data_IF_172515978822
#
_entry.id   IF_172515978822
#
_cell.length_a   1.000
_cell.length_b   1.000
_cell.length_c   1.000
_cell.angle_alpha   90.00
_cell.angle_beta   90.00
_cell.angle_gamma   90.00
#
_symmetry.space_group_name_H-M   'P 1'
#
loop_
_entity.id
_entity.type
_entity.pdbx_description
1 polymer ?
#
# COMPACT_ATOMS: atom_id res chain seq x y z
N UNK A 1 6.70 -10.56 -23.33
CA UNK A 1 6.05 -10.86 -22.15
C UNK A 1 4.86 -9.75 -22.84
N UNK A 2 3.66 -10.51 -22.77
CA UNK A 2 2.59 -10.31 -23.53
C UNK A 2 1.88 -9.13 -22.57
N UNK A 3 1.01 -8.33 -22.75
CA UNK A 3 0.38 -7.12 -22.37
C UNK A 3 -0.13 -7.60 -21.12
N UNK A 4 -0.96 -9.16 -21.34
CA UNK A 4 -1.34 -9.72 -20.04
C UNK A 4 -0.53 -10.19 -18.93
N UNK A 5 0.71 -10.27 -18.76
CA UNK A 5 1.60 -10.60 -18.18
C UNK A 5 1.94 -9.09 -16.93
N UNK A 6 1.95 -7.91 -17.63
CA UNK A 6 1.99 -6.42 -17.05
C UNK A 6 0.80 -6.08 -16.26
N UNK A 7 -0.75 -6.70 -17.16
CA UNK A 7 -1.71 -6.36 -15.92
C UNK A 7 -1.96 -7.22 -15.13
N UNK A 8 -1.34 -8.21 -14.91
CA UNK A 8 -1.67 -9.34 -13.68
C UNK A 8 -0.61 -8.67 -12.73
N UNK A 9 0.59 -8.20 -13.14
CA UNK A 9 2.00 -7.92 -12.49
C UNK A 9 1.50 -6.79 -11.64
N UNK A 10 0.79 -5.86 -12.12
CA UNK A 10 0.50 -4.74 -11.33
C UNK A 10 -1.22 -5.10 -10.69
N UNK A 11 -2.26 -5.61 -10.85
CA UNK A 11 -3.10 -5.87 -10.36
C UNK A 11 -3.32 -6.62 -9.48
N UNK A 12 -2.52 -7.44 -9.12
CA UNK A 12 -2.44 -9.01 -8.09
C UNK A 12 -1.89 -8.13 -6.62
N UNK A 13 -1.02 -7.10 -6.69
CA UNK A 13 -0.43 -6.81 -5.41
C UNK A 13 -1.05 -4.64 -5.57
N UNK A 14 -1.70 -4.72 -6.36
CA UNK A 14 -2.60 -3.12 -6.12
C UNK A 14 -4.12 -3.45 -5.49
N UNK A 15 -4.62 -4.49 -5.69
CA UNK A 15 -6.02 -5.62 -5.11
C UNK A 15 -5.54 -5.74 -4.11
N UNK A 16 -4.33 -6.17 -3.71
CA UNK A 16 -4.01 -6.87 -2.12
C UNK A 16 -3.73 -5.63 -0.82
N UNK A 17 -3.34 -4.79 -1.92
CA UNK A 17 -2.54 -3.28 -0.84
C UNK A 17 -3.66 -2.74 -0.77
N UNK A 18 -5.23 -2.01 -1.68
CA UNK A 18 -6.36 -1.56 -1.55
C UNK A 18 -7.32 -2.51 -0.33
N UNK A 19 -7.27 -3.62 -0.32
CA UNK A 19 -7.85 -4.56 0.69
C UNK A 19 -7.55 -4.25 2.03
N UNK A 20 -5.70 -4.95 1.90
CA UNK A 20 -4.98 -4.73 3.17
C UNK A 20 -5.30 -3.49 4.10
N UNK A 21 -4.83 -1.65 2.94
CA UNK A 21 -4.66 -0.54 3.70
C UNK A 21 -6.67 -0.16 3.97
N UNK A 22 -7.19 0.06 2.81
CA UNK A 22 -8.34 0.71 2.93
C UNK A 22 -9.61 -0.29 3.43
N UNK A 23 -9.42 -1.63 3.10
CA UNK A 23 -10.41 -2.33 3.62
C UNK A 23 -10.16 -3.39 5.20
N UNK A 24 -8.89 -3.34 5.62
CA UNK A 24 -8.48 -3.59 6.80
C UNK A 24 -8.54 -2.76 7.79
N UNK A 25 -7.21 -2.27 7.61
CA UNK A 25 -6.33 -1.35 8.26
C UNK A 25 -7.22 -0.23 8.90
N UNK A 26 -7.55 0.93 8.01
CA UNK A 26 -8.71 1.85 8.08
C UNK A 26 -9.67 1.69 8.98
N UNK A 27 -10.60 0.78 8.64
CA UNK A 27 -11.63 0.52 9.39
C UNK A 27 -11.28 -0.13 10.92
N UNK A 28 -10.06 -1.18 10.88
CA UNK A 28 -9.66 -1.04 12.65
C UNK A 28 -9.51 0.00 13.26
N UNK A 29 -8.90 1.16 12.54
CA UNK A 29 -8.17 1.73 13.08
C UNK A 29 -8.76 3.47 13.81
N UNK A 30 -10.43 2.85 12.85
CA UNK A 30 -11.71 3.74 12.59
C UNK A 30 -11.28 4.31 11.39
N UNK A 31 -12.66 4.67 10.95
CA UNK A 31 -12.81 6.00 9.60
C UNK A 31 -12.60 7.41 10.16
N UNK A 32 -11.18 7.69 10.32
CA UNK A 32 -11.34 9.30 10.25
C UNK A 32 -9.78 9.78 10.28
N UNK A 33 -9.43 11.11 10.05
CA UNK A 33 -7.46 11.82 9.38
C UNK A 33 -6.31 10.68 10.33
N UNK A 34 -7.10 10.49 11.32
CA UNK A 34 -6.08 9.95 12.63
C UNK A 34 -5.96 8.49 11.74
N UNK A 35 -6.92 7.80 11.79
CA UNK A 35 -6.18 6.39 11.17
C UNK A 35 -6.05 5.96 9.63
N UNK A 36 -6.02 7.22 9.08
CA UNK A 36 -5.49 7.81 7.72
C UNK A 36 -4.04 8.00 7.73
N UNK A 37 -3.69 8.76 8.52
CA UNK A 37 -2.18 8.85 9.27
C UNK A 37 -1.75 7.57 9.28
N UNK A 38 -2.47 7.06 10.37
CA UNK A 38 -1.73 6.01 11.10
C UNK A 38 -1.38 4.63 9.53
N UNK A 39 -2.37 4.27 9.19
CA UNK A 39 -2.78 3.48 8.00
C UNK A 39 -1.03 3.80 6.76
N UNK A 40 -1.21 5.13 6.75
CA UNK A 40 -0.53 5.48 5.53
C UNK A 40 1.34 5.54 6.51
N UNK A 41 1.61 5.97 7.75
CA UNK A 41 2.59 5.16 8.36
C UNK A 41 2.88 4.06 7.53
N UNK A 42 2.03 2.83 8.02
CA UNK A 42 2.16 1.18 8.11
C UNK A 42 2.57 1.11 6.35
N UNK A 43 1.97 1.94 5.72
CA UNK A 43 2.28 1.71 4.11
C UNK A 43 3.80 1.80 3.60
N UNK A 44 3.94 3.14 4.40
CA UNK A 44 5.29 3.99 4.13
C UNK A 44 6.44 2.83 4.89
N UNK A 45 6.59 2.33 5.88
CA UNK A 45 7.56 1.94 6.83
C UNK A 45 7.50 0.48 5.98
N UNK A 46 6.38 -0.29 5.29
CA UNK A 46 6.77 -1.26 4.79
C UNK A 46 7.60 -1.44 3.31
N UNK A 47 7.66 -0.23 2.49
CA UNK A 47 7.79 0.01 1.53
C UNK A 47 9.46 0.72 1.97
N UNK A 48 10.09 0.75 3.12
CA UNK A 48 11.39 1.16 3.47
C UNK A 48 11.88 -0.13 3.05
N UNK A 49 12.59 -0.41 1.73
CA UNK A 49 13.35 -1.69 1.67
C UNK A 49 14.91 -1.21 1.40
N UNK A 50 15.45 -2.19 1.78
CA UNK A 50 16.76 -2.28 1.91
C UNK A 50 17.44 -0.62 0.94
N UNK A 51 17.98 0.36 1.57
CA UNK A 51 18.97 1.29 0.96
C UNK A 51 18.51 1.75 -0.03
N UNK A 52 17.53 1.99 -1.14
CA UNK A 52 17.29 2.50 -2.31
C UNK A 52 15.96 3.42 -2.59
N UNK A 53 15.54 3.84 -2.03
CA UNK A 53 14.10 4.63 -2.53
C UNK A 53 13.29 5.16 -2.04
N UNK A 54 13.52 6.29 -0.78
CA UNK A 54 12.52 7.41 0.15
C UNK A 54 10.73 7.94 -0.58
N UNK A 55 11.37 7.68 -1.75
CA UNK A 55 9.87 8.33 -2.54
C UNK A 55 8.95 7.04 -2.81
N UNK A 56 8.81 6.01 -2.49
CA UNK A 56 8.27 4.84 -2.68
C UNK A 56 7.51 4.69 -0.99
N UNK A 57 8.11 5.49 -0.02
CA UNK A 57 7.43 5.24 1.34
C UNK A 57 6.76 6.52 1.62
N UNK A 58 6.87 7.77 0.93
CA UNK A 58 6.28 9.01 0.80
C UNK A 58 5.18 8.99 -0.19
N UNK A 59 4.98 7.89 -0.38
CA UNK A 59 3.60 7.86 -1.94
C UNK A 59 2.26 8.11 -0.74
#
# INVERSE_FOLDING_TARGET
>A
LESLDYIVVACLPGISEEFLFRGALMPIFGLNWISALATGVFFGVLHLGNGRRYSFAIW
#
